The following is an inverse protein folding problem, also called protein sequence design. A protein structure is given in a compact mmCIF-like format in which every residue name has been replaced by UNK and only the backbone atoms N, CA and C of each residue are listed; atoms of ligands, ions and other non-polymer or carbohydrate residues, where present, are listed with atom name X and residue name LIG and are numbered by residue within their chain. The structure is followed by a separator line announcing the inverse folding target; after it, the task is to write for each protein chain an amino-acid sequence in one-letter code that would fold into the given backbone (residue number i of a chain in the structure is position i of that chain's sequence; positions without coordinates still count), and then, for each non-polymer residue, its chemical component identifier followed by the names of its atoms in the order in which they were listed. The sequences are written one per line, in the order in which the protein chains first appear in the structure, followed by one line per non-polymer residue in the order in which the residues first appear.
data_IF_457722500494
#
_entry.id   IF_457722500494
#
_cell.length_a   1.000
_cell.length_b   1.000
_cell.length_c   1.000
_cell.angle_alpha   90.00
_cell.angle_beta   90.00
_cell.angle_gamma   90.00
#
_symmetry.space_group_name_H-M   'P 1'
#
loop_
_entity.id
_entity.type
_entity.pdbx_description
1 polymer ?
#
# COMPACT_ATOMS: atom_id res chain seq x y z
N UNK A 1 -8.95 -2.97 15.22
CA UNK A 1 -8.04 -3.77 15.96
C UNK A 1 -6.63 -2.44 15.71
N UNK A 2 -5.97 -2.48 16.84
CA UNK A 2 -4.40 -1.41 16.93
C UNK A 2 -3.94 -2.80 16.50
N UNK A 3 -2.81 -2.34 15.17
CA UNK A 3 -1.97 -2.72 15.04
C UNK A 3 -0.48 -2.27 14.38
N UNK A 4 0.72 -2.59 15.26
CA UNK A 4 2.11 -2.01 14.75
C UNK A 4 2.71 -3.05 13.33
N UNK A 5 2.52 -2.03 12.17
CA UNK A 5 3.17 -2.90 10.69
C UNK A 5 4.48 -2.79 10.90
N UNK A 6 5.20 -2.60 11.54
CA UNK A 6 6.74 -2.61 11.51
C UNK A 6 6.69 -3.97 12.85
N UNK A 7 6.12 -4.68 13.31
CA UNK A 7 6.05 -5.20 14.48
C UNK A 7 5.57 -6.77 13.50
N UNK A 8 6.02 -7.96 13.37
CA UNK A 8 5.70 -8.76 12.22
C UNK A 8 5.07 -9.67 13.37
N UNK A 9 5.03 -9.61 15.02
CA UNK A 9 4.09 -10.23 15.49
C UNK A 9 3.03 -9.70 15.66
N UNK A 10 3.05 -8.62 15.89
CA UNK A 10 1.95 -7.81 16.15
C UNK A 10 1.23 -7.60 14.84
N UNK A 11 1.30 -8.22 13.62
CA UNK A 11 0.84 -8.41 12.43
C UNK A 11 -0.19 -9.80 12.43
N UNK A 12 1.14 -10.34 12.87
CA UNK A 12 0.60 -11.78 12.94
C UNK A 12 -1.05 -12.00 14.01
N UNK A 13 -0.79 -11.04 15.39
CA UNK A 13 -2.06 -10.72 16.28
C UNK A 13 -3.24 -10.56 15.45
N UNK A 14 -2.71 -9.60 14.79
CA UNK A 14 -3.90 -8.85 13.98
C UNK A 14 -4.36 -9.82 12.79
N UNK A 15 -4.13 -10.58 12.09
CA UNK A 15 -4.34 -11.56 11.49
C UNK A 15 -5.26 -12.12 12.26
N UNK A 16 -5.28 -12.68 13.28
CA UNK A 16 -5.70 -14.08 13.77
C UNK A 16 -7.09 -13.08 14.21
N UNK A 17 -6.69 -12.35 14.53
CA UNK A 17 -7.85 -11.24 15.74
C UNK A 17 -8.86 -10.68 14.34
N UNK A 18 -8.35 -10.69 13.03
CA UNK A 18 -9.31 -10.30 12.27
C UNK A 18 -10.39 -11.87 12.10
N UNK A 19 -9.21 -12.78 11.61
CA UNK A 19 -10.30 -14.33 10.76
C UNK A 19 -11.11 -14.42 12.37
N UNK A 20 -10.70 -14.15 13.31
CA UNK A 20 -12.27 -14.60 14.69
C UNK A 20 -13.16 -14.02 14.69
N UNK A 21 -12.68 -12.33 14.37
CA UNK A 21 -14.08 -11.85 14.18
C UNK A 21 -14.80 -12.27 12.62
N UNK A 22 -13.82 -12.41 12.03
CA UNK A 22 -14.98 -12.81 10.75
C UNK A 22 -15.29 -14.18 10.49
N UNK A 23 -14.96 -15.06 11.18
CA UNK A 23 -15.76 -16.42 11.59
C UNK A 23 -17.49 -16.28 11.69
N UNK A 24 -17.80 -15.17 12.74
CA UNK A 24 -18.69 -15.16 13.97
C UNK A 24 -19.75 -14.26 12.54
N UNK A 25 -19.28 -13.99 11.00
CA UNK A 25 -19.76 -13.07 9.87
C UNK A 25 -19.91 -14.04 8.88
N UNK A 26 -19.73 -15.35 8.98
CA UNK A 26 -19.70 -16.29 8.15
C UNK A 26 -18.18 -16.41 7.12
N UNK A 27 -16.84 -16.08 7.47
CA UNK A 27 -15.75 -16.12 7.56
C UNK A 27 -15.36 -15.50 6.10
N UNK A 28 -15.98 -14.77 5.66
CA UNK A 28 -15.62 -14.00 4.21
C UNK A 28 -15.05 -12.67 4.34
N UNK A 29 -13.74 -12.54 3.36
CA UNK A 29 -13.23 -10.95 3.71
C UNK A 29 -13.63 -10.67 1.83
N UNK A 30 -14.48 -9.39 1.95
CA UNK A 30 -14.79 -8.71 0.59
C UNK A 30 -13.28 -7.87 -0.05
N UNK A 31 -12.85 -7.27 0.62
CA UNK A 31 -11.80 -6.78 -0.10
C UNK A 31 -10.55 -6.56 1.51
N UNK A 32 -9.14 -6.53 0.90
CA UNK A 32 -8.14 -5.71 1.50
C UNK A 32 -7.25 -4.87 0.95
N UNK A 33 -7.08 -3.67 2.12
CA UNK A 33 -6.51 -2.47 1.23
C UNK A 33 -5.88 -2.13 1.69
N UNK A 34 -4.32 -2.24 1.18
CA UNK A 34 -3.19 -1.86 2.36
C UNK A 34 -2.29 -0.63 1.37
N UNK A 35 -3.24 0.20 2.33
CA UNK A 35 -3.08 1.83 2.40
C UNK A 35 -1.80 2.45 3.21
N UNK A 36 -1.88 1.84 4.45
CA UNK A 36 -0.59 2.28 5.49
C UNK A 36 0.90 2.20 4.48
N UNK A 37 1.63 2.86 4.67
CA UNK A 37 2.75 2.93 4.41
C UNK A 37 3.93 4.27 5.25
N UNK A 38 5.08 4.40 5.45
CA UNK A 38 5.70 5.42 5.86
C UNK A 38 6.95 5.55 4.95
N UNK A 39 7.25 6.80 4.95
CA UNK A 39 8.13 7.83 4.32
C UNK A 39 8.93 8.49 4.80
N UNK A 40 9.83 8.04 5.59
CA UNK A 40 10.64 8.80 6.67
C UNK A 40 11.33 10.12 5.61
N UNK A 41 11.84 11.50 6.31
CA UNK A 41 12.29 12.24 5.80
C UNK A 41 13.73 12.58 6.95
N UNK A 42 14.83 13.47 6.57
CA UNK A 42 15.49 14.14 7.27
C UNK A 42 14.75 14.88 8.27
N UNK A 43 15.63 15.85 8.79
CA UNK A 43 14.87 16.60 10.17
C UNK A 43 14.81 18.42 9.39
N UNK A 44 15.46 18.18 8.27
CA UNK A 44 15.45 19.46 7.11
C UNK A 44 13.55 19.06 6.30
N UNK A 45 13.23 17.42 6.29
CA UNK A 45 12.26 17.66 5.30
C UNK A 45 12.27 17.26 4.53
N UNK A 46 13.79 16.85 4.05
CA UNK A 46 14.24 16.63 2.92
C UNK A 46 14.43 14.97 2.46
N UNK A 47 14.72 14.44 1.24
CA UNK A 47 14.57 13.30 1.16
C UNK A 47 16.06 12.39 1.07
N UNK A 48 15.69 11.31 1.87
CA UNK A 48 17.04 10.40 2.71
C UNK A 48 17.14 9.74 0.84
N UNK A 49 18.54 9.94 1.00
CA UNK A 49 18.88 9.31 -0.10
C UNK A 49 19.84 7.69 -0.09
N UNK A 50 20.04 6.87 -0.97
CA UNK A 50 20.86 5.39 -0.86
C UNK A 50 22.35 5.66 -0.42
N UNK A 51 22.27 6.45 -0.15
CA UNK A 51 23.98 6.44 0.48
C UNK A 51 24.10 6.68 1.72
N UNK A 52 23.33 7.78 2.80
CA UNK A 52 23.43 7.99 4.08
C UNK A 52 21.77 7.15 4.59
N UNK A 53 21.32 6.77 3.67
CA UNK A 53 19.63 6.29 4.70
C UNK A 53 20.66 4.88 5.08
N UNK A 54 20.36 5.17 6.85
CA UNK A 54 20.55 3.82 7.51
C UNK A 54 20.00 2.18 7.34
N UNK A 55 20.38 1.48 7.56
CA UNK A 55 19.83 0.62 7.41
C UNK A 55 18.37 0.42 8.05
N UNK A 56 18.34 0.42 9.14
CA UNK A 56 17.67 0.54 10.25
C UNK A 56 16.01 1.03 9.26
N UNK A 57 16.21 1.87 9.03
CA UNK A 57 15.10 2.66 7.97
C UNK A 57 14.73 2.25 6.80
N UNK A 58 15.81 0.92 6.18
CA UNK A 58 15.30 0.69 4.99
C UNK A 58 14.77 -0.48 5.74
N UNK A 59 14.65 -1.36 6.66
CA UNK A 59 13.93 -2.15 7.44
C UNK A 59 12.74 -2.21 7.22
N UNK A 60 12.82 -0.83 8.23
CA UNK A 60 11.32 -0.75 8.95
C UNK A 60 10.08 0.15 7.57
N UNK A 61 11.20 0.99 6.67
CA UNK A 61 10.16 1.16 5.47
C UNK A 61 9.43 -0.22 4.34
N UNK A 62 10.67 -1.27 4.48
CA UNK A 62 10.47 -2.27 3.45
C UNK A 62 9.61 -3.29 4.59
N UNK A 63 9.39 -3.28 6.12
CA UNK A 63 8.17 -3.76 6.95
C UNK A 63 7.41 -3.46 6.69
N UNK A 64 7.07 -1.83 6.99
CA UNK A 64 5.26 -1.70 6.68
C UNK A 64 4.64 -1.57 5.25
N UNK A 65 5.97 -1.34 4.32
CA UNK A 65 5.60 -0.55 3.29
C UNK A 65 5.53 -2.21 2.27
N UNK A 66 6.02 -3.28 2.46
CA UNK A 66 6.10 -4.51 1.81
C UNK A 66 6.00 -5.85 2.27
N UNK A 67 6.73 -6.13 3.48
CA UNK A 67 6.23 -7.21 4.03
C UNK A 67 4.73 -7.54 4.63
N UNK A 68 4.39 -6.11 5.26
CA UNK A 68 2.98 -6.51 6.18
C UNK A 68 1.80 -6.64 5.07
N UNK A 69 1.74 -5.69 4.20
CA UNK A 69 0.93 -6.47 2.67
C UNK A 69 1.24 -7.77 2.25
N UNK A 70 2.57 -8.64 2.22
CA UNK A 70 2.22 -9.80 1.81
C UNK A 70 1.78 -10.62 3.36
N UNK A 71 2.37 -10.71 4.35
CA UNK A 71 1.69 -11.16 5.52
C UNK A 71 0.47 -10.98 5.56
N UNK A 72 -0.26 -9.72 5.89
CA UNK A 72 -1.83 -9.81 5.82
C UNK A 72 -2.69 -10.56 4.37
N UNK A 73 -1.89 -10.22 3.22
CA UNK A 73 -2.27 -10.96 1.96
C UNK A 73 -2.50 -12.53 2.14
N UNK A 74 -1.42 -13.14 3.31
CA UNK A 74 -1.13 -14.92 3.01
C UNK A 74 -1.64 -15.23 4.26
N UNK A 75 -2.05 -14.66 5.43
CA UNK A 75 -3.14 -14.76 6.33
C UNK A 75 -3.97 -14.90 6.12
N UNK A 76 -4.98 -13.88 5.66
CA UNK A 76 -6.09 -13.46 5.28
C UNK A 76 -6.84 -14.57 4.18
N UNK A 77 -5.68 -15.18 3.30
CA UNK A 77 -6.15 -16.17 2.29
C UNK A 77 -7.23 -16.64 1.92
N UNK A 78 -7.54 -17.34 2.88
CA UNK A 78 -8.81 -18.42 2.98
C UNK A 78 -10.04 -17.66 3.32
N UNK A 79 -10.19 -16.31 3.49
CA UNK A 79 -11.57 -15.95 3.78
C UNK A 79 -11.40 -14.47 2.81
N UNK A 80 -10.22 -14.31 1.86
CA UNK A 80 -10.25 -13.65 0.59
C UNK A 80 -10.87 -14.81 -0.36
N UNK A 81 -10.43 -16.05 -0.84
CA UNK A 81 -10.59 -16.65 -1.51
C UNK A 81 -12.52 -17.10 -1.32
N UNK A 82 -12.53 -17.63 -0.40
CA UNK A 82 -14.38 -17.69 -0.01
C UNK A 82 -15.13 -16.97 -0.53
N UNK A 83 -14.64 -15.33 -0.41
CA UNK A 83 -15.61 -14.23 -0.92
C UNK A 83 -15.30 -13.71 -2.13
N UNK A 84 -14.67 -14.18 -3.38
CA UNK A 84 -13.82 -14.07 -4.34
C UNK A 84 -13.38 -12.86 -4.65
N UNK A 85 -12.54 -12.66 -3.61
CA UNK A 85 -12.32 -10.92 -3.14
C UNK A 85 -11.61 -10.32 -3.43
N UNK A 86 -10.69 -9.39 -2.90
CA UNK A 86 -9.79 -8.07 -4.05
C UNK A 86 -8.67 -7.40 -3.14
N UNK A 87 -7.88 -7.65 -3.51
CA UNK A 87 -6.79 -6.87 -2.86
C UNK A 87 -6.15 -5.40 -3.49
N UNK A 88 -6.46 -4.86 -2.88
CA UNK A 88 -5.21 -3.10 -3.40
C UNK A 88 -4.25 -2.68 -3.26
N UNK A 89 -3.41 -2.60 -3.54
CA UNK A 89 -1.85 -2.13 -3.22
C UNK A 89 -2.04 -0.60 -3.38
N UNK A 90 -1.68 0.04 -2.20
CA UNK A 90 -1.69 2.00 -2.64
C UNK A 90 0.20 1.60 -2.90
N UNK A 91 0.22 1.85 -4.43
CA UNK A 91 2.11 2.22 -4.32
C UNK A 91 2.12 3.33 -4.56
N UNK A 92 2.97 3.72 -5.25
CA UNK A 92 3.37 5.41 -5.40
C UNK A 92 3.69 5.78 -6.81
N UNK A 93 3.54 6.56 -7.66
CA UNK A 93 4.35 7.16 -8.66
C UNK A 93 5.82 7.03 -8.50
N UNK A 94 6.32 7.27 -7.55
CA UNK A 94 7.80 7.12 -6.96
C UNK A 94 8.58 5.80 -7.03
N UNK A 95 7.31 4.61 -6.84
CA UNK A 95 7.79 3.52 -7.58
C UNK A 95 8.37 3.30 -8.70
N UNK A 96 7.92 4.44 -9.71
CA UNK A 96 8.20 3.83 -11.37
C UNK A 96 9.19 4.88 -11.44
N UNK A 97 9.64 5.90 -11.30
CA UNK A 97 10.34 7.20 -11.50
C UNK A 97 11.01 7.60 -10.30
N UNK A 98 12.16 8.97 -10.28
CA UNK A 98 13.00 9.24 -9.55
C UNK A 98 11.79 9.90 -9.11
N UNK A 99 11.65 10.63 -7.63
CA UNK A 99 10.74 11.39 -7.08
C UNK A 99 11.39 12.39 -6.33
N UNK A 100 12.10 13.74 -6.36
CA UNK A 100 12.17 14.46 -5.63
C UNK A 100 12.10 14.73 -4.23
N UNK A 101 10.95 14.10 -3.46
CA UNK A 101 10.76 14.22 -2.18
C UNK A 101 10.56 12.85 -1.56
N UNK A 102 10.62 11.78 -2.50
CA UNK A 102 10.61 10.31 -1.97
C UNK A 102 11.82 10.05 -1.45
N UNK A 103 12.01 9.92 -0.47
CA UNK A 103 12.97 8.91 0.14
C UNK A 103 13.46 7.48 -0.93
N UNK A 104 14.80 6.83 -0.91
CA UNK A 104 14.99 6.20 -2.22
C UNK A 104 14.34 4.78 -1.06
N UNK A 105 14.22 4.33 0.19
CA UNK A 105 13.77 3.21 0.64
C UNK A 105 12.14 2.89 0.55
N UNK A 106 11.95 4.34 0.36
CA UNK A 106 10.34 4.27 0.46
C UNK A 106 10.18 3.62 -1.06
N UNK A 107 10.67 4.62 -2.13
CA UNK A 107 10.41 4.59 -3.69
C UNK A 107 10.61 3.14 -3.99
N UNK A 108 12.04 2.70 -3.39
CA UNK A 108 12.08 0.92 -3.61
C UNK A 108 10.92 0.22 -3.14
N UNK A 109 10.43 0.44 -2.23
CA UNK A 109 9.16 -0.22 -1.13
C UNK A 109 8.48 -0.74 -2.08
N UNK A 110 7.78 0.57 -2.86
CA UNK A 110 6.72 0.79 -3.61
C UNK A 110 6.88 0.19 -4.90
N UNK A 111 7.82 -0.02 -5.31
CA UNK A 111 8.08 -0.50 -6.94
C UNK A 111 8.21 -2.11 -6.45
N UNK A 112 8.66 -2.34 -5.16
CA UNK A 112 8.35 -3.86 -4.97
C UNK A 112 6.82 -4.16 -4.57
N UNK A 113 6.68 -3.24 -3.93
CA UNK A 113 5.15 -3.74 -3.68
C UNK A 113 4.15 -3.80 -5.05
N UNK A 114 4.53 -3.31 -5.68
CA UNK A 114 4.01 -2.63 -7.39
C UNK A 114 4.11 -4.04 -8.21
N UNK A 115 5.72 -4.91 -8.16
CA UNK A 115 6.10 -6.11 -8.61
C UNK A 115 4.95 -7.30 -7.74
N UNK A 116 4.65 -7.19 -6.33
CA UNK A 116 3.99 -8.22 -5.49
C UNK A 116 2.87 -8.01 -6.52
N UNK A 117 2.20 -7.40 -6.65
CA UNK A 117 0.67 -7.38 -6.76
C UNK A 117 0.93 -7.84 -8.07
N UNK A 118 1.47 -8.00 -9.22
CA UNK A 118 1.31 -9.21 -10.44
C UNK A 118 1.72 -10.12 -9.98
N UNK A 119 2.71 -10.94 -9.09
CA UNK A 119 3.05 -11.77 -8.74
C UNK A 119 1.94 -12.51 -7.75
N UNK A 120 1.40 -11.85 -6.91
CA UNK A 120 -0.10 -12.28 -5.50
C UNK A 120 -1.28 -12.47 -6.81
N UNK A 121 -1.68 -11.42 -8.11
CA UNK A 121 -2.54 -11.69 -8.96
C UNK A 121 -2.18 -12.56 -9.83
N UNK A 122 -1.22 -13.31 -10.30
CA UNK A 122 -0.92 -14.78 -10.95
C UNK A 122 -1.55 -16.15 -9.68
N UNK A 123 -0.45 -15.76 -8.63
CA UNK A 123 -0.26 -16.75 -7.80
C UNK A 123 -2.22 -16.77 -6.99
N UNK A 124 -2.92 -15.90 -6.99
CA UNK A 124 -4.43 -16.01 -6.34
C UNK A 124 -5.53 -15.51 -7.04
N UNK A 125 -5.11 -15.56 -8.83
CA UNK A 125 -5.88 -15.60 -9.57
C UNK A 125 -7.00 -16.79 -9.27
N UNK A 126 -6.05 -17.96 -9.63
CA UNK A 126 -6.95 -19.38 -9.78
C UNK A 126 -7.93 -19.80 -8.59
N UNK A 127 -7.92 -18.86 -7.37
CA UNK A 127 -9.02 -18.68 -6.33
C UNK A 127 -9.70 -17.62 -6.28
N UNK A 128 -10.01 -17.05 -7.42
CA UNK A 128 -10.54 -16.26 -7.53
C UNK A 128 -10.68 -15.20 -6.40
N UNK A 129 -9.61 -14.65 -6.59
CA UNK A 129 -8.95 -13.53 -5.80
C UNK A 129 -8.51 -12.37 -6.88
N UNK A 130 -8.80 -11.48 -7.11
CA UNK A 130 -8.42 -9.90 -7.89
C UNK A 130 -7.29 -9.31 -7.08
N UNK A 131 -5.73 -8.83 -7.47
CA UNK A 131 -5.43 -8.32 -7.06
C UNK A 131 -4.60 -7.10 -8.14
N UNK A 132 -4.99 -5.61 -7.19
CA UNK A 132 -4.61 -4.71 -8.19
C UNK A 132 -3.99 -3.69 -7.34
N UNK A 133 -2.71 -2.72 -8.18
CA UNK A 133 -2.39 -1.62 -7.33
C UNK A 133 -2.86 -0.26 -7.98
N UNK A 134 -2.72 0.84 -7.10
CA UNK A 134 -3.01 2.36 -7.44
C UNK A 134 -1.74 2.80 -7.10
N UNK A 135 -1.54 3.99 -7.97
CA UNK A 135 -0.18 4.47 -7.99
C UNK A 135 -0.26 6.28 -8.11
N UNK A 136 -0.80 6.39 -7.05
CA UNK A 136 -1.25 8.08 -6.96
C UNK A 136 0.00 9.02 -6.82
N UNK A 137 -0.26 9.78 -7.51
CA UNK A 137 0.67 11.34 -7.90
C UNK A 137 0.58 11.96 -5.70
N UNK A 138 0.61 13.50 -6.35
CA UNK A 138 0.37 14.42 -4.99
C UNK A 138 -0.60 14.60 -4.59
N UNK A 139 -1.15 13.51 -3.82
CA UNK A 139 -1.91 13.64 -3.00
C UNK A 139 -2.16 14.62 -1.75
N UNK A 140 -2.96 15.34 -1.38
CA UNK A 140 -3.28 16.47 -0.07
C UNK A 140 -3.31 15.03 1.34
N UNK A 141 -2.42 15.23 1.71
CA UNK A 141 -2.09 14.67 3.12
C UNK A 141 -0.51 14.99 3.78
N UNK A 142 -1.06 14.30 4.92
CA UNK A 142 0.22 14.87 5.89
C UNK A 142 1.64 13.82 5.55
N UNK A 143 1.75 13.06 4.72
CA UNK A 143 2.73 12.50 3.73
C UNK A 143 3.98 13.41 3.36
N UNK A 144 3.42 14.56 2.33
CA UNK A 144 3.39 15.52 1.85
C UNK A 144 5.27 15.97 2.60
N UNK A 145 6.18 16.37 1.63
CA UNK A 145 7.18 17.38 2.25
C UNK A 145 6.77 18.71 1.91
N UNK A 146 7.85 19.61 2.78
CA UNK A 146 7.98 21.09 2.99
C UNK A 146 8.40 21.15 0.99
N UNK A 147 7.74 22.61 0.40
CA UNK A 147 7.94 22.98 -0.96
C UNK A 147 6.99 22.16 -2.45
N UNK A 148 6.25 20.87 -1.46
CA UNK A 148 5.44 20.48 -2.82
C UNK A 148 4.67 21.35 -3.34
N UNK A 149 4.08 22.37 -2.97
CA UNK A 149 3.88 23.91 -3.42
C UNK A 149 4.53 23.82 -5.25
N UNK A 150 5.89 23.72 -5.34
CA UNK A 150 6.34 23.89 -6.53
C UNK A 150 6.70 23.00 -7.40
N UNK A 151 6.20 21.51 -7.11
CA UNK A 151 5.59 20.19 -7.87
C UNK A 151 3.93 20.63 -8.62
N UNK A 152 3.50 21.46 -8.04
CA UNK A 152 1.98 21.75 -8.03
C UNK A 152 2.10 22.32 -9.87
N UNK A 153 3.18 23.19 -10.45
CA UNK A 153 2.72 24.01 -11.16
C UNK A 153 3.40 23.02 -12.06
N UNK A 154 4.05 21.99 -11.88
CA UNK A 154 4.14 20.63 -12.61
C UNK A 154 3.16 19.54 -13.31
N UNK A 155 2.09 19.29 -12.04
CA UNK A 155 1.07 18.86 -12.46
C UNK A 155 0.02 19.03 -13.15
N UNK A 156 0.10 18.50 -14.25
CA UNK A 156 -0.88 18.78 -15.42
C UNK A 156 -2.34 19.61 -15.21
N UNK A 157 -2.99 18.91 -14.56
CA UNK A 157 -4.32 19.39 -13.60
C UNK A 157 -3.84 20.42 -12.61
N UNK A 158 -3.10 21.04 -12.00
CA UNK A 158 -2.42 22.50 -11.81
C UNK A 158 -2.57 22.55 -9.85
N UNK A 159 -2.94 20.88 -9.44
CA UNK A 159 -3.66 20.93 -7.86
C UNK A 159 -3.08 19.47 -7.70
N UNK A 160 -2.86 19.63 -6.48
CA UNK A 160 -3.18 18.11 -5.65
C UNK A 160 -4.13 17.33 -5.65
N UNK A 161 -4.28 16.27 -5.99
CA UNK A 161 -5.24 15.17 -5.69
C UNK A 161 -6.02 14.98 -4.28
N UNK A 162 -7.66 14.79 -4.13
CA UNK A 162 -7.71 14.70 -2.81
C UNK A 162 -8.03 13.27 -2.38
N UNK A 163 -7.79 12.65 -1.03
CA UNK A 163 -7.57 11.75 -0.71
C UNK A 163 -9.14 10.71 -1.37
N UNK A 164 -10.31 11.63 -1.66
CA UNK A 164 -11.74 11.10 -2.07
C UNK A 164 -11.25 10.32 -3.34
N UNK A 165 -10.66 11.05 -3.91
CA UNK A 165 -10.10 10.58 -5.90
C UNK A 165 -9.51 9.33 -5.94
N UNK A 166 -8.58 9.15 -5.14
CA UNK A 166 -8.03 7.91 -4.72
C UNK A 166 -9.30 7.19 -3.95
N UNK A 167 -9.83 7.13 -3.02
CA UNK A 167 -10.73 5.82 -2.34
C UNK A 167 -11.34 5.76 -3.44
N UNK A 168 -12.15 6.52 -4.23
CA UNK A 168 -13.02 6.30 -4.97
C UNK A 168 -12.62 5.29 -6.52
N UNK A 169 -11.47 5.37 -6.74
CA UNK A 169 -10.72 4.33 -7.54
C UNK A 169 -10.30 2.83 -6.63
N UNK A 170 -10.04 2.93 -5.68
CA UNK A 170 -9.96 1.88 -4.72
C UNK A 170 -11.27 1.22 -4.60
N UNK A 171 -12.38 2.11 -4.49
CA UNK A 171 -13.74 1.40 -4.31
C UNK A 171 -14.02 0.54 -5.47
N UNK A 172 -13.98 0.98 -6.84
CA UNK A 172 -13.84 1.02 -8.04
C UNK A 172 -13.50 -0.83 -7.93
N UNK A 173 -12.36 -0.61 -7.36
CA UNK A 173 -11.47 -1.80 -7.92
C UNK A 173 -11.59 -2.94 -7.15
N UNK A 174 -12.33 -2.79 -5.94
CA UNK A 174 -12.76 -3.39 -4.30
C UNK A 174 -14.30 -4.09 -5.07
N UNK A 175 -15.05 -3.55 -6.13
CA UNK A 175 -16.09 -3.68 -6.35
C UNK A 175 -16.50 -4.67 -7.65
N UNK A 176 -18.03 -4.97 -7.74
CA UNK A 176 -17.77 -6.31 -8.69
C UNK A 176 -18.10 -5.54 -10.64
N UNK A 177 -17.85 -4.21 -10.30
CA UNK A 177 -17.51 -3.45 -11.75
C UNK A 177 -16.14 -3.69 -11.89
N UNK A 178 -15.47 -4.21 -11.19
CA UNK A 178 -13.79 -4.45 -11.67
C UNK A 178 -13.46 -6.34 -11.73
N UNK A 179 -14.99 -6.59 -12.05
CA UNK A 179 -14.88 -8.13 -12.04
C UNK A 179 -13.68 -8.73 -12.99
N UNK A 180 -12.95 -7.79 -13.78
CA UNK A 180 -11.83 -8.69 -14.93
C UNK A 180 -10.86 -7.31 -14.84
N UNK A 181 -10.30 -6.92 -13.80
CA UNK A 181 -9.29 -5.55 -13.74
C UNK A 181 -8.82 -6.29 -12.33
#
# INVERSE_FOLDING_TARGET
IKVDLADQEDVGIAVSEIRHRLEAHGGQLNALVNNAGISPKLKDGSRMNSIDTPMHVWRDVFQVNFFAPIMLARGLFKELAQAKGSIVNVTSIAGTRVHPFAGTAYATSKAALGSLTREMAHDFGPHGIRVNAIAPGEIDTAILSPGTDKIVETIPLRRLGATSEVADIIFFLCSGQASYV
#
